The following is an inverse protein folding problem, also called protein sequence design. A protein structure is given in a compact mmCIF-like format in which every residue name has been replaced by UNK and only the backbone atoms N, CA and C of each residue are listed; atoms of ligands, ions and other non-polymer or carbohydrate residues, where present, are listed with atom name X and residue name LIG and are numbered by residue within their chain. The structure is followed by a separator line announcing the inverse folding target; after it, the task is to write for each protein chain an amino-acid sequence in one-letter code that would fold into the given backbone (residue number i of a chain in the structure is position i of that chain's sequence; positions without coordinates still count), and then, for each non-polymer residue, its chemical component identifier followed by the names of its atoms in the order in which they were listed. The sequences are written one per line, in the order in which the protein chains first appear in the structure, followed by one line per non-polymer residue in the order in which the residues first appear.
data_IF_799219876675
#
_entry.id   IF_799219876675
#
_cell.length_a   1.000
_cell.length_b   1.000
_cell.length_c   1.000
_cell.angle_alpha   90.00
_cell.angle_beta   90.00
_cell.angle_gamma   90.00
#
_symmetry.space_group_name_H-M   'P 1'
#
loop_
_entity.id
_entity.type
_entity.pdbx_description
1 polymer ?
#
# COMPACT_ATOMS: atom_id res chain seq x y z
N UNK A 1 4.53 15.02 10.76
CA UNK A 1 3.73 13.78 10.76
C UNK A 1 4.99 12.49 10.42
N UNK A 2 5.15 11.94 11.08
CA UNK A 2 6.67 11.17 10.70
C UNK A 2 6.58 9.93 11.11
N UNK A 3 6.03 9.33 9.59
CA UNK A 3 6.15 7.61 9.45
C UNK A 3 7.57 7.39 8.80
N UNK A 4 7.94 6.33 9.37
CA UNK A 4 9.75 5.66 9.23
C UNK A 4 9.56 4.47 8.16
N UNK A 5 10.37 4.14 7.50
CA UNK A 5 10.05 3.19 6.10
C UNK A 5 11.69 2.38 6.45
N UNK A 6 11.66 1.38 6.84
CA UNK A 6 13.07 0.55 6.97
C UNK A 6 12.99 -0.34 5.44
N UNK A 7 13.83 -0.48 4.33
CA UNK A 7 14.15 -0.98 3.17
C UNK A 7 15.36 -2.06 3.64
N UNK A 8 15.46 -3.29 3.63
CA UNK A 8 16.89 -4.41 4.06
C UNK A 8 16.66 -5.13 2.71
N UNK A 9 17.58 -4.85 1.85
CA UNK A 9 18.08 -5.40 0.53
C UNK A 9 18.95 -6.70 1.07
N UNK A 10 19.30 -7.44 -0.66
CA UNK A 10 19.74 -9.04 -0.36
C UNK A 10 21.05 -9.11 0.58
N UNK A 11 21.72 -8.43 0.55
CA UNK A 11 23.17 -8.24 1.69
C UNK A 11 23.27 -7.87 2.60
N UNK A 12 22.12 -7.60 2.98
CA UNK A 12 21.80 -7.02 4.76
C UNK A 12 21.34 -7.98 5.15
N UNK A 13 20.25 -8.53 4.88
CA UNK A 13 19.48 -9.62 5.03
C UNK A 13 20.46 -11.40 5.39
N UNK A 14 20.31 -11.81 6.52
CA UNK A 14 20.75 -12.80 6.94
C UNK A 14 20.79 -13.87 6.05
N UNK A 15 19.57 -14.26 5.17
CA UNK A 15 19.28 -15.44 4.36
C UNK A 15 18.62 -14.68 2.50
N UNK A 16 19.40 -13.84 2.70
CA UNK A 16 19.33 -13.06 1.31
C UNK A 16 17.89 -12.12 0.80
N UNK A 17 16.92 -12.62 1.75
CA UNK A 17 15.36 -11.87 1.53
C UNK A 17 15.64 -10.35 1.42
N UNK A 18 14.53 -10.21 1.33
CA UNK A 18 14.43 -8.50 1.07
C UNK A 18 12.95 -8.40 1.74
N UNK A 19 13.49 -7.04 2.46
CA UNK A 19 12.11 -7.22 3.54
C UNK A 19 11.61 -5.01 3.39
N UNK A 20 10.76 -4.56 3.36
CA UNK A 20 10.36 -3.29 4.10
C UNK A 20 9.55 -3.85 5.35
N UNK A 21 9.77 -2.71 5.96
CA UNK A 21 8.51 -2.21 7.14
C UNK A 21 8.61 -1.07 7.10
N UNK A 22 7.27 -0.47 7.93
CA UNK A 22 6.63 0.30 7.46
C UNK A 22 5.76 0.66 8.86
N UNK A 23 5.85 1.84 9.56
CA UNK A 23 5.33 2.43 10.62
C UNK A 23 3.99 3.94 9.78
N UNK A 24 2.54 3.66 10.30
CA UNK A 24 2.18 4.98 9.86
C UNK A 24 1.52 5.81 10.85
N UNK A 25 2.44 6.67 11.38
CA UNK A 25 1.90 7.53 12.37
C UNK A 25 1.45 8.45 12.30
N UNK A 26 0.56 9.01 13.09
CA UNK A 26 -1.06 9.76 12.98
C UNK A 26 -0.08 10.94 13.85
N UNK A 27 -0.48 12.35 13.08
CA UNK A 27 0.29 13.80 13.35
C UNK A 27 -0.98 14.26 14.59
N UNK A 28 -1.95 13.55 14.67
CA UNK A 28 -2.85 14.25 15.79
C UNK A 28 -3.04 13.18 16.92
N UNK A 29 -2.07 11.95 16.81
CA UNK A 29 -2.13 10.90 18.55
C UNK A 29 -3.06 10.59 18.32
N UNK A 30 -4.20 10.05 17.07
CA UNK A 30 -5.59 9.47 17.03
C UNK A 30 -5.09 8.13 16.66
N UNK A 31 -5.64 6.55 17.30
CA UNK A 31 -4.84 5.40 16.70
C UNK A 31 -5.93 5.43 15.38
N UNK A 32 -5.58 4.90 14.40
CA UNK A 32 -6.63 4.57 13.37
C UNK A 32 -5.97 2.76 12.97
N UNK A 33 -7.04 2.24 13.16
CA UNK A 33 -6.97 0.51 12.94
C UNK A 33 -6.39 0.35 11.62
N UNK A 34 -5.90 -0.57 11.18
CA UNK A 34 -5.70 -0.80 9.80
C UNK A 34 -6.37 -2.33 9.60
N UNK A 35 -6.12 -2.64 8.12
CA UNK A 35 -6.83 -3.61 7.65
C UNK A 35 -5.60 -4.47 6.59
N UNK A 36 -5.53 -6.00 6.61
CA UNK A 36 -4.92 -6.59 5.71
C UNK A 36 -5.63 -6.63 5.00
N UNK A 37 -5.78 -6.53 3.30
CA UNK A 37 -6.44 -6.83 2.21
C UNK A 37 -6.24 -7.42 1.39
N UNK A 38 -6.47 -8.61 0.32
CA UNK A 38 -6.10 -8.35 -1.14
C UNK A 38 -6.64 -7.91 -1.98
N UNK A 39 -6.01 -7.08 -2.79
CA UNK A 39 -6.68 -6.11 -4.27
C UNK A 39 -6.48 -7.85 -5.16
N UNK A 40 -7.68 -7.80 -5.86
CA UNK A 40 -7.41 -8.81 -6.68
C UNK A 40 -7.28 -8.04 -8.43
N UNK A 41 -6.75 -8.77 -9.51
CA UNK A 41 -6.38 -7.95 -10.45
C UNK A 41 -7.62 -7.15 -11.16
N UNK A 42 -7.34 -6.01 -11.42
CA UNK A 42 -8.58 -5.01 -11.66
C UNK A 42 -8.91 -5.66 -13.54
N UNK A 43 -10.29 -5.33 -13.99
CA UNK A 43 -10.32 -5.62 -15.30
C UNK A 43 -9.59 -3.58 -16.11
N UNK A 44 -9.71 -4.07 -16.97
CA UNK A 44 -8.90 -2.91 -18.00
C UNK A 44 -10.25 -1.80 -18.48
N UNK A 45 -10.10 -0.47 -18.81
CA UNK A 45 -8.74 0.31 -18.48
C UNK A 45 -9.31 0.40 -16.93
N UNK A 46 -8.31 0.62 -16.39
CA UNK A 46 -8.05 0.77 -15.15
C UNK A 46 -7.80 2.21 -14.25
N UNK A 47 -9.01 3.21 -14.03
CA UNK A 47 -8.59 4.30 -13.44
C UNK A 47 -8.88 4.18 -12.06
N UNK A 48 -7.70 4.61 -11.51
CA UNK A 48 -7.35 4.98 -9.91
C UNK A 48 -7.83 6.80 -9.55
N UNK A 49 -9.08 6.76 -8.80
CA UNK A 49 -9.61 8.20 -8.32
C UNK A 49 -8.88 8.52 -7.05
N UNK A 50 -8.54 9.53 -6.78
CA UNK A 50 -8.08 9.71 -5.33
C UNK A 50 -9.85 10.26 -4.20
N UNK A 51 -9.99 9.78 -3.42
CA UNK A 51 -11.04 9.70 -2.26
C UNK A 51 -10.91 11.55 -1.51
N UNK A 52 -9.50 11.66 -1.49
CA UNK A 52 -8.96 13.10 -1.09
C UNK A 52 -8.93 14.09 -1.95
N UNK A 53 -8.58 14.38 -3.40
CA UNK A 53 -8.33 15.65 -4.63
C UNK A 53 -9.27 15.03 -5.50
N UNK A 54 -9.72 14.02 -5.20
CA UNK A 54 -10.25 13.78 -6.68
C UNK A 54 -9.64 13.31 -8.10
N UNK A 55 -8.44 13.55 -8.19
CA UNK A 55 -7.64 13.24 -9.04
C UNK A 55 -7.66 11.94 -9.91
N UNK A 56 -7.54 11.60 -10.67
CA UNK A 56 -8.19 10.39 -11.73
C UNK A 56 -6.69 10.28 -12.38
N UNK A 57 -6.17 9.18 -12.28
CA UNK A 57 -5.06 8.69 -12.87
C UNK A 57 -5.17 7.13 -13.63
N UNK A 58 -4.61 7.25 -15.31
CA UNK A 58 -5.25 5.87 -15.69
C UNK A 58 -3.69 4.90 -15.57
N UNK A 59 -4.53 4.07 -14.82
CA UNK A 59 -3.04 2.37 -14.19
C UNK A 59 -2.57 2.00 -15.85
N UNK A 60 -1.33 1.58 -15.26
CA UNK A 60 -0.47 0.80 -16.74
C UNK A 60 -1.23 -0.61 -16.83
N UNK A 61 -1.32 -0.90 -17.84
CA UNK A 61 -1.95 -2.57 -18.20
C UNK A 61 -1.41 -3.30 -17.45
N UNK A 62 -1.20 -3.73 -16.78
CA UNK A 62 -0.33 -4.81 -16.25
C UNK A 62 -1.18 -5.09 -14.77
N UNK A 63 -2.45 -5.62 -14.89
CA UNK A 63 -2.88 -5.97 -13.80
C UNK A 63 -2.60 -6.83 -12.68
N UNK A 64 -2.31 -6.74 -11.46
CA UNK A 64 -1.77 -7.47 -10.69
C UNK A 64 -2.40 -7.58 -9.26
N UNK A 65 -2.05 -8.96 -8.88
CA UNK A 65 -2.86 -9.22 -7.63
C UNK A 65 -1.41 -8.31 -6.60
N UNK A 66 -2.06 -8.08 -5.40
CA UNK A 66 -1.82 -7.07 -4.35
C UNK A 66 -2.11 -7.41 -3.26
N UNK A 67 -1.50 -7.07 -2.14
CA UNK A 67 -1.73 -6.88 -0.81
C UNK A 67 -1.99 -5.65 -0.33
N UNK A 68 -2.04 -4.71 0.53
CA UNK A 68 -1.88 -3.78 1.11
C UNK A 68 -2.65 -3.79 2.37
N UNK A 69 -2.47 -2.37 3.29
CA UNK A 69 -2.97 -2.17 4.56
C UNK A 69 -3.73 -1.46 4.98
N UNK A 70 -4.76 -0.97 4.19
CA UNK A 70 -5.23 0.32 4.35
C UNK A 70 -5.95 0.63 5.56
N UNK A 71 -6.32 1.70 6.31
CA UNK A 71 -7.49 2.09 7.30
C UNK A 71 -8.47 2.16 7.01
N UNK A 72 -9.29 1.11 8.21
CA UNK A 72 -10.12 0.35 8.26
C UNK A 72 -10.79 1.49 8.15
N UNK A 73 -11.50 2.22 7.25
CA UNK A 73 -12.65 3.48 7.59
C UNK A 73 -13.72 3.13 5.95
N UNK A 74 -14.89 2.60 6.65
CA UNK A 74 -15.70 2.37 5.39
C UNK A 74 -15.83 3.90 4.63
N UNK A 75 -15.95 3.22 3.45
CA UNK A 75 -16.38 4.56 2.43
C UNK A 75 -15.25 4.95 1.94
N UNK A 76 -13.55 4.88 1.80
CA UNK A 76 -12.60 5.53 2.17
C UNK A 76 -12.03 4.56 0.72
N UNK A 77 -12.36 3.65 0.90
CA UNK A 77 -11.61 2.72 -0.51
C UNK A 77 -10.51 2.57 0.47
N UNK A 78 -9.19 2.09 -0.77
CA UNK A 78 -8.06 1.53 -0.44
C UNK A 78 -6.86 2.70 -0.38
N UNK A 79 -7.17 3.30 1.26
CA UNK A 79 -6.31 4.21 1.40
C UNK A 79 -5.19 3.76 1.95
N UNK A 80 -3.88 3.28 1.69
CA UNK A 80 -2.68 2.89 2.12
C UNK A 80 -1.28 3.22 1.97
N UNK A 81 -0.95 3.14 2.83
CA UNK A 81 0.43 3.19 3.13
C UNK A 81 1.93 2.42 2.35
N UNK A 82 1.11 1.33 2.13
CA UNK A 82 2.42 -0.22 1.88
C UNK A 82 1.43 -1.01 1.04
N UNK A 83 1.75 -1.97 0.45
CA UNK A 83 1.74 -3.17 -0.24
C UNK A 83 2.44 -4.03 -0.53
N UNK A 84 2.24 -4.51 -1.35
CA UNK A 84 3.24 -5.50 -2.43
C UNK A 84 2.02 -6.55 -3.36
N UNK A 85 2.93 -6.16 -4.67
CA UNK A 85 2.39 -7.02 -5.61
C UNK A 85 2.65 -8.85 -5.63
N UNK A 86 2.07 -8.92 -6.62
CA UNK A 86 2.61 -10.36 -7.32
C UNK A 86 4.60 -10.72 -7.45
N UNK A 87 4.48 -9.29 -8.30
CA UNK A 87 6.26 -9.63 -8.72
C UNK A 87 6.90 -8.94 -7.75
N UNK A 88 6.53 -8.90 -6.32
CA UNK A 88 7.37 -8.99 -4.91
C UNK A 88 7.95 -7.41 -5.08
N UNK A 89 7.09 -6.50 -5.52
CA UNK A 89 7.31 -4.89 -5.39
C UNK A 89 6.70 -4.16 -4.85
#
# INVERSE_FOLDING_TARGET
MGCTTILVGKKASYDGSTMIARNDDSGSGHFTPKKFVVVPPQEHPAVYRSVLSHVEVELPDSPMRMTAMPNAVEGKGIWAAGGENEAGV
#
